data_IF_937806222851
#
_entry.id   IF_937806222851
#
_cell.length_a   1.000
_cell.length_b   1.000
_cell.length_c   1.000
_cell.angle_alpha   90.00
_cell.angle_beta   90.00
_cell.angle_gamma   90.00
#
_symmetry.space_group_name_H-M   'P 1'
#
loop_
_entity.id
_entity.type
_entity.pdbx_description
1 polymer ?
#
# COMPACT_ATOMS: atom_id res chain seq x y z
N UNK A 1 42.54 -23.23 11.37
CA UNK A 1 42.28 -23.22 10.24
C UNK A 1 40.83 -22.83 10.31
N UNK A 2 40.35 -21.47 9.88
CA UNK A 2 38.74 -21.24 9.83
C UNK A 2 38.24 -21.84 8.99
N UNK A 3 37.09 -22.54 8.76
CA UNK A 3 36.51 -23.26 7.51
C UNK A 3 35.83 -21.77 6.87
N UNK A 4 35.77 -21.64 5.63
CA UNK A 4 34.97 -20.43 5.36
C UNK A 4 33.68 -20.93 5.35
N UNK A 5 32.71 -20.08 5.96
CA UNK A 5 31.70 -20.13 5.59
C UNK A 5 30.89 -19.56 4.87
N UNK A 6 30.06 -20.76 4.13
CA UNK A 6 29.47 -20.79 3.05
C UNK A 6 27.73 -20.24 3.28
N UNK A 7 27.71 -18.65 3.17
CA UNK A 7 26.67 -17.92 3.08
C UNK A 7 25.65 -18.31 1.88
N UNK A 8 24.34 -18.93 2.61
CA UNK A 8 23.46 -19.11 1.14
C UNK A 8 22.38 -18.02 1.24
N UNK A 9 22.65 -17.20 0.08
CA UNK A 9 21.32 -15.91 -0.07
C UNK A 9 20.29 -17.08 -0.67
N UNK A 10 19.10 -16.90 0.24
CA UNK A 10 17.75 -17.78 0.09
C UNK A 10 17.14 -16.52 -0.52
N UNK A 11 17.16 -16.11 -1.86
CA UNK A 11 15.67 -15.64 -2.46
C UNK A 11 14.32 -16.13 -2.02
N UNK A 12 14.01 -16.27 -1.09
CA UNK A 12 12.10 -16.22 -0.89
C UNK A 12 11.30 -15.64 -1.59
N UNK A 13 11.04 -15.53 -2.76
CA UNK A 13 10.67 -14.54 -4.01
C UNK A 13 10.47 -13.40 -3.55
N UNK A 14 11.27 -12.67 -4.82
CA UNK A 14 12.16 -11.32 -4.61
C UNK A 14 10.78 -10.05 -5.37
N UNK A 15 10.08 -9.90 -4.01
CA UNK A 15 8.76 -9.44 -4.51
C UNK A 15 7.57 -10.11 -4.44
N UNK A 16 6.61 -10.51 -3.99
CA UNK A 16 5.51 -10.76 -4.97
C UNK A 16 5.17 -9.34 -5.71
N UNK A 17 5.65 -9.33 -6.76
CA UNK A 17 5.07 -7.90 -7.48
C UNK A 17 3.86 -8.42 -7.97
N UNK A 18 2.79 -7.92 -6.74
CA UNK A 18 1.26 -8.50 -7.64
C UNK A 18 1.09 -6.79 -8.08
N UNK A 19 1.84 -6.39 -9.31
CA UNK A 19 1.18 -5.43 -10.19
C UNK A 19 -0.26 -5.26 -10.08
N UNK A 20 -1.10 -4.70 -9.10
CA UNK A 20 -2.28 -3.89 -9.49
C UNK A 20 -2.03 -2.64 -10.21
N UNK A 21 -2.58 -2.82 -11.79
CA UNK A 21 -2.93 -1.52 -12.00
C UNK A 21 -4.14 -1.22 -11.83
N UNK A 22 -4.29 -0.11 -10.49
CA UNK A 22 -5.40 0.51 -9.86
C UNK A 22 -6.70 1.24 -11.22
N UNK A 23 -6.11 1.23 -12.51
CA UNK A 23 -7.00 1.71 -13.09
C UNK A 23 -8.11 0.38 -13.58
N UNK A 24 -7.72 -0.55 -13.66
CA UNK A 24 -8.18 -1.97 -13.59
C UNK A 24 -9.38 -2.27 -12.25
N UNK A 25 -8.71 -2.36 -11.20
CA UNK A 25 -9.18 -2.37 -9.98
C UNK A 25 -10.69 -1.01 -9.53
N UNK A 26 -9.80 0.03 -9.91
CA UNK A 26 -10.65 1.03 -8.98
C UNK A 26 -10.43 1.97 -10.33
N UNK A 27 -11.80 1.72 -11.34
CA UNK A 27 -12.84 2.37 -12.31
C UNK A 27 -13.33 3.75 -11.78
N UNK A 28 -12.87 4.09 -10.36
CA UNK A 28 -14.08 4.99 -9.44
C UNK A 28 -12.95 5.52 -8.56
N UNK A 29 -11.48 5.38 -8.65
CA UNK A 29 -10.77 6.15 -7.23
C UNK A 29 -9.19 6.72 -8.54
N UNK A 30 -9.82 8.43 -8.49
CA UNK A 30 -8.53 9.22 -9.58
C UNK A 30 -6.82 9.03 -8.71
N UNK A 31 -6.81 9.21 -9.82
CA UNK A 31 -5.17 8.71 -9.32
C UNK A 31 -4.38 9.72 -8.58
N UNK A 32 -4.82 11.14 -8.50
CA UNK A 32 -4.27 12.35 -7.43
C UNK A 32 -4.86 11.97 -6.57
N UNK A 33 -5.72 11.76 -6.04
CA UNK A 33 -6.27 11.67 -5.05
C UNK A 33 -5.41 10.35 -3.54
N UNK A 34 -5.31 9.41 -4.56
CA UNK A 34 -4.57 8.39 -4.21
C UNK A 34 -2.94 9.05 -3.74
N UNK A 35 -2.35 9.83 -4.72
CA UNK A 35 -1.04 10.54 -4.84
C UNK A 35 -1.26 11.88 -3.54
N UNK A 36 -2.32 12.70 -3.24
CA UNK A 36 -2.55 13.65 -2.42
C UNK A 36 -2.75 13.08 -0.68
N UNK A 37 -3.78 11.60 -1.02
CA UNK A 37 -3.46 10.84 0.49
C UNK A 37 -2.24 10.45 0.83
N UNK A 38 -1.48 9.63 -0.31
CA UNK A 38 -0.15 9.47 0.46
C UNK A 38 1.04 10.50 0.83
N UNK A 39 1.49 11.75 0.04
CA UNK A 39 1.84 12.88 0.59
C UNK A 39 0.79 13.31 1.84
N UNK A 40 -0.19 12.98 2.49
CA UNK A 40 -0.82 13.70 3.75
C UNK A 40 -0.21 13.52 4.77
N UNK A 41 -0.40 14.10 5.97
CA UNK A 41 -0.10 13.94 7.21
C UNK A 41 -0.75 12.54 7.87
N UNK A 42 -2.29 12.50 7.89
CA UNK A 42 -2.43 11.14 7.90
C UNK A 42 -1.33 9.42 7.40
N UNK A 43 -1.06 10.07 6.04
CA UNK A 43 -0.74 8.46 5.75
C UNK A 43 0.93 8.58 6.18
N UNK A 44 1.59 9.92 6.50
CA UNK A 44 3.42 9.76 7.58
C UNK A 44 3.05 8.78 8.70
N UNK A 45 1.45 9.47 9.38
CA UNK A 45 1.37 9.05 10.90
C UNK A 45 1.05 6.98 10.41
N UNK A 46 0.50 7.16 9.60
CA UNK A 46 0.58 5.53 9.46
C UNK A 46 1.75 5.23 8.81
N UNK A 47 2.87 5.77 8.99
CA UNK A 47 4.40 5.20 8.47
C UNK A 47 4.22 5.31 6.97
N UNK A 48 3.97 5.46 6.30
CA UNK A 48 4.21 6.06 4.73
C UNK A 48 4.85 6.85 4.99
N UNK A 49 6.39 6.95 3.73
CA UNK A 49 7.05 7.28 3.51
C UNK A 49 7.66 7.52 2.08
N UNK A 50 7.09 8.62 1.66
CA UNK A 50 8.17 9.05 0.26
C UNK A 50 9.90 8.54 0.26
N UNK A 51 10.28 7.58 -0.73
CA UNK A 51 11.29 7.37 -0.96
C UNK A 51 12.02 7.65 -1.97
N UNK A 52 11.30 7.86 -3.26
CA UNK A 52 11.90 8.24 -4.33
C UNK A 52 11.52 9.30 -4.70
N UNK A 53 11.77 10.06 -5.85
CA UNK A 53 10.90 10.88 -6.78
C UNK A 53 12.10 10.55 -7.96
N UNK A 54 11.79 9.62 -9.11
CA UNK A 54 12.55 9.89 -10.33
C UNK A 54 11.89 10.73 -11.25
N UNK A 55 12.34 11.13 -12.47
CA UNK A 55 11.91 11.66 -13.28
C UNK A 55 10.18 10.43 -14.07
N UNK A 56 9.36 11.55 -13.54
CA UNK A 56 8.07 10.04 -13.92
C UNK A 56 7.58 9.58 -13.03
N UNK A 57 8.00 9.23 -11.96
CA UNK A 57 7.10 8.28 -10.89
C UNK A 57 7.69 8.56 -9.55
N UNK A 58 6.87 8.22 -8.38
CA UNK A 58 6.32 8.97 -7.17
C UNK A 58 6.01 7.68 -6.42
N UNK A 59 7.31 7.16 -5.28
CA UNK A 59 7.13 6.27 -4.41
C UNK A 59 7.15 6.11 -3.55
N UNK A 60 5.93 5.63 -2.64
CA UNK A 60 5.33 5.64 -1.13
C UNK A 60 5.85 4.15 -0.56
N UNK A 61 6.30 4.23 0.45
CA UNK A 61 6.74 2.80 1.21
C UNK A 61 5.88 2.93 2.61
N UNK A 62 5.68 1.70 3.39
CA UNK A 62 5.40 1.67 4.49
C UNK A 62 5.81 0.19 5.05
N UNK A 63 6.72 -0.17 6.10
CA UNK A 63 6.88 -1.34 6.71
C UNK A 63 5.42 -1.97 7.39
N UNK A 64 5.20 -3.06 6.90
CA UNK A 64 4.16 -3.74 7.35
C UNK A 64 4.54 -4.79 8.54
N UNK A 65 5.55 -5.53 8.71
CA UNK A 65 5.92 -6.19 9.51
C UNK A 65 7.70 -6.10 9.29
N UNK A 66 8.39 -6.48 10.32
CA UNK A 66 9.81 -6.72 9.96
C UNK A 66 10.29 -7.12 8.92
N UNK A 67 10.16 -7.84 8.07
CA UNK A 67 10.07 -8.78 6.75
C UNK A 67 9.40 -8.39 5.30
N UNK A 68 8.39 -8.01 5.84
CA UNK A 68 7.25 -7.77 4.78
C UNK A 68 7.11 -5.66 4.99
N UNK A 69 6.96 -4.96 3.41
CA UNK A 69 7.00 -3.49 3.62
C UNK A 69 5.61 -4.00 2.05
N UNK A 70 4.98 -2.95 2.17
CA UNK A 70 4.47 -2.39 0.77
C UNK A 70 4.85 -1.02 0.06
N UNK A 71 4.59 -1.20 -1.15
CA UNK A 71 4.92 0.32 -1.95
C UNK A 71 3.56 0.36 -3.11
N UNK A 72 3.57 2.28 -2.75
CA UNK A 72 2.79 2.23 -4.07
C UNK A 72 3.64 2.74 -5.26
N UNK A 73 3.74 3.06 -6.26
CA UNK A 73 4.08 4.00 -7.37
C UNK A 73 3.24 4.23 -7.99
N UNK A 74 2.95 5.63 -8.49
CA UNK A 74 2.75 6.27 -9.52
C UNK A 74 3.44 7.30 -9.93
N UNK A 75 3.01 6.75 -11.39
CA UNK A 75 3.39 7.47 -12.29
C UNK A 75 2.91 8.48 -12.98
N UNK A 76 3.70 9.58 -13.57
CA UNK A 76 2.75 10.52 -14.33
C UNK A 76 2.07 10.76 -14.94
N UNK A 77 1.71 9.57 -15.97
CA UNK A 77 1.00 8.77 -16.81
C UNK A 77 -0.56 8.24 -16.13
N UNK A 78 -0.45 8.43 -14.77
CA UNK A 78 -1.66 8.00 -13.69
C UNK A 78 -1.84 6.61 -14.15
N UNK A 79 -0.64 5.84 -14.59
CA UNK A 79 -0.86 4.84 -13.64
C UNK A 79 -0.53 4.64 -12.15
N UNK A 80 -0.71 3.87 -11.08
CA UNK A 80 -0.69 3.26 -10.15
C UNK A 80 -0.80 1.98 -10.16
N UNK A 81 0.56 1.54 -9.48
CA UNK A 81 1.20 0.28 -9.20
C UNK A 81 1.28 -0.31 -7.50
N UNK A 82 0.63 -1.04 -7.05
CA UNK A 82 1.25 -1.65 -5.74
C UNK A 82 2.00 -2.43 -5.86
N UNK A 83 3.10 -2.69 -4.97
CA UNK A 83 4.11 -3.73 -4.97
C UNK A 83 4.06 -4.46 -3.18
N UNK A 84 4.49 -5.68 -2.78
CA UNK A 84 4.31 -5.98 -1.94
C UNK A 84 5.68 -6.65 -1.92
N UNK A 85 6.54 -5.99 -0.95
CA UNK A 85 8.23 -6.13 -0.66
C UNK A 85 8.65 -7.14 0.27
N UNK A 86 9.30 -8.38 0.08
CA UNK A 86 10.24 -9.00 1.16
C UNK A 86 11.59 -8.54 1.50
N UNK A 87 12.33 -8.60 2.19
CA UNK A 87 13.47 -8.46 2.94
C UNK A 87 14.20 -9.60 1.98
N UNK A 88 15.13 -9.49 1.59
CA UNK A 88 15.97 -10.75 1.12
C UNK A 88 16.41 -11.44 2.52
N UNK A 89 17.28 -12.16 3.17
CA UNK A 89 17.76 -13.14 4.30
C UNK A 89 18.90 -14.16 3.87
N UNK A 90 20.19 -13.48 4.49
CA UNK A 90 21.11 -14.53 3.75
C UNK A 90 21.24 -15.22 5.52
N UNK A 91 21.39 -16.51 5.14
CA UNK A 91 21.08 -17.69 5.98
C UNK A 91 22.17 -18.76 5.41
N UNK A 92 22.79 -19.49 6.66
CA UNK A 92 23.98 -20.67 6.51
C UNK A 92 23.26 -21.90 5.90
N UNK A 93 24.15 -22.28 5.28
CA UNK A 93 23.76 -23.48 4.15
C UNK A 93 22.64 -24.81 5.43
N UNK A 94 21.96 -25.12 4.98
CA UNK A 94 21.05 -25.74 6.11
C UNK A 94 20.15 -25.51 6.79
N UNK A 95 19.93 -23.99 6.79
CA UNK A 95 18.72 -22.98 7.40
C UNK A 95 17.79 -22.66 6.56
N UNK A 96 18.50 -23.04 5.10
CA UNK A 96 17.32 -22.69 3.59
C UNK A 96 15.84 -22.74 4.40
N UNK A 97 15.44 -24.26 4.26
CA UNK A 97 14.23 -24.34 4.56
C UNK A 97 12.89 -24.15 5.49
N UNK A 98 14.10 -23.88 6.48
CA UNK A 98 13.34 -23.61 7.56
C UNK A 98 12.96 -22.21 7.59
N UNK A 99 13.88 -21.03 7.06
CA UNK A 99 13.84 -19.50 7.04
C UNK A 99 12.73 -19.25 6.03
N UNK A 100 13.00 -19.87 5.21
CA UNK A 100 11.64 -19.91 3.97
C UNK A 100 10.44 -20.34 4.36
N UNK A 101 10.41 -21.38 5.76
CA UNK A 101 8.74 -21.65 5.99
C UNK A 101 8.42 -20.14 6.92
N UNK A 102 9.36 -19.62 7.85
CA UNK A 102 9.16 -18.84 8.64
C UNK A 102 8.68 -17.45 7.62
N UNK A 103 8.94 -17.52 6.49
CA UNK A 103 8.94 -15.83 5.65
C UNK A 103 7.71 -16.20 5.25
N UNK A 104 7.16 -17.35 4.80
CA UNK A 104 5.85 -18.13 3.99
C UNK A 104 4.90 -17.63 5.36
N UNK A 105 5.21 -17.73 6.53
CA UNK A 105 4.15 -17.48 7.52
C UNK A 105 4.49 -16.60 8.04
N UNK A 106 4.99 -15.59 8.51
CA UNK A 106 5.30 -14.15 8.05
C UNK A 106 4.62 -13.22 7.02
N UNK A 107 4.20 -13.88 5.79
CA UNK A 107 3.52 -13.34 4.74
C UNK A 107 1.72 -13.65 4.72
N UNK A 108 1.81 -14.73 5.41
CA UNK A 108 0.35 -15.19 5.33
C UNK A 108 -0.32 -14.51 6.91
N UNK A 109 0.98 -13.93 8.06
CA UNK A 109 0.53 -13.15 9.06
C UNK A 109 0.23 -11.78 8.68
N UNK A 110 1.09 -11.11 8.10
CA UNK A 110 1.11 -9.84 7.52
C UNK A 110 -0.27 -9.42 6.28
N UNK A 111 -0.95 -10.56 6.03
CA UNK A 111 -1.52 -10.46 4.68
C UNK A 111 -2.95 -9.57 5.40
N UNK A 112 -3.41 -10.18 6.40
CA UNK A 112 -4.69 -8.98 6.95
C UNK A 112 -3.76 -7.59 6.70
N UNK A 113 -2.88 -7.30 7.39
CA UNK A 113 -2.01 -5.61 7.76
C UNK A 113 -2.29 -4.97 6.45
N UNK A 114 -1.31 -6.10 5.09
CA UNK A 114 -1.39 -5.52 4.13
C UNK A 114 -2.67 -5.06 3.33
N UNK A 115 -3.99 -6.01 3.52
CA UNK A 115 -4.79 -5.85 2.74
C UNK A 115 -5.72 -4.41 3.74
N UNK A 116 -5.50 -4.58 4.95
CA UNK A 116 -6.01 -3.54 5.86
C UNK A 116 -5.38 -2.03 5.55
N UNK A 117 -3.80 -2.26 4.96
CA UNK A 117 -2.88 -1.04 5.06
C UNK A 117 -3.72 -0.78 3.37
N UNK A 118 -3.85 -1.21 2.62
CA UNK A 118 -4.77 -0.62 1.27
C UNK A 118 -6.00 -0.87 1.25
N UNK A 119 -6.35 -1.16 1.88
CA UNK A 119 -8.42 -0.57 1.98
C UNK A 119 -8.00 0.62 2.73
N UNK A 120 -6.88 1.14 3.42
CA UNK A 120 -7.23 2.66 4.54
C UNK A 120 -6.85 3.28 3.59
N UNK A 121 -5.77 2.85 2.66
CA UNK A 121 -5.58 4.13 1.53
C UNK A 121 -6.75 4.38 0.63
N UNK A 122 -7.32 3.27 -0.26
CA UNK A 122 -8.60 3.91 -0.95
C UNK A 122 -9.46 4.04 -0.14
N UNK A 123 -10.08 4.04 0.92
CA UNK A 123 -11.06 4.45 1.21
C UNK A 123 -11.02 6.34 1.81
N UNK A 124 -9.53 7.08 2.45
CA UNK A 124 -9.31 7.56 2.48
C UNK A 124 -9.32 8.50 0.84
N UNK A 125 -8.85 8.18 0.09
CA UNK A 125 -8.89 8.74 -1.73
C UNK A 125 -10.09 8.54 -2.23
N UNK A 126 -11.38 7.99 -1.84
CA UNK A 126 -12.90 7.58 -1.88
C UNK A 126 -13.26 8.72 -1.38
N UNK A 127 -12.98 8.87 -0.12
CA UNK A 127 -13.49 10.31 1.03
C UNK A 127 -13.31 11.25 0.48
N UNK A 128 -12.29 11.67 -0.11
CA UNK A 128 -11.93 12.86 -0.54
C UNK A 128 -12.48 12.90 -2.55
N UNK A 129 -12.56 11.89 -3.62
CA UNK A 129 -12.76 12.00 -4.29
C UNK A 129 -14.05 11.96 -4.71
N UNK A 130 -15.13 11.46 -3.85
CA UNK A 130 -16.72 11.24 -4.47
C UNK A 130 -17.38 12.89 -3.89
N UNK A 131 -17.07 13.74 -2.75
CA UNK A 131 -17.37 15.21 -2.95
C UNK A 131 -17.29 16.09 -4.08
N UNK A 132 -15.86 15.47 -4.27
CA UNK A 132 -15.45 16.33 -5.68
C UNK A 132 -15.91 16.20 -6.80
N UNK A 133 -16.48 14.93 -6.82
CA UNK A 133 -16.92 14.42 -8.51
C UNK A 133 -18.39 14.80 -8.51
N UNK A 134 -19.11 14.79 -7.37
CA UNK A 134 -20.76 15.67 -6.98
C UNK A 134 -20.57 16.85 -7.19
N UNK A 135 -19.58 17.68 -6.94
CA UNK A 135 -19.50 19.43 -7.39
C UNK A 135 -19.18 19.27 -9.06
N UNK A 136 -18.19 18.91 -9.36
CA UNK A 136 -18.30 19.04 -10.36
C UNK A 136 -18.73 18.18 -11.36
N UNK A 137 -20.24 17.38 -11.12
CA UNK A 137 -21.45 17.26 -11.85
C UNK A 137 -22.27 18.58 -11.60
N UNK A 138 -22.22 19.55 -10.79
CA UNK A 138 -23.00 20.63 -10.03
C UNK A 138 -23.52 20.15 -9.14
N UNK A 139 -23.86 19.77 -8.61
CA UNK A 139 -24.51 19.38 -6.65
C UNK A 139 -23.86 19.97 -5.98
N UNK A 140 -24.70 21.18 -4.76
CA UNK A 140 -24.19 21.52 -4.01
C UNK A 140 -23.58 20.31 -2.84
N UNK A 141 -22.71 20.07 -2.46
CA UNK A 141 -22.54 19.25 -1.51
C UNK A 141 -22.12 19.22 -0.20
N UNK A 142 -23.00 19.21 1.09
CA UNK A 142 -22.25 19.87 2.21
C UNK A 142 -20.75 18.66 2.45
N UNK A 143 -20.17 19.07 3.60
CA UNK A 143 -18.79 18.35 3.87
C UNK A 143 -19.13 16.82 4.88
N UNK A 144 -18.64 15.70 4.11
CA UNK A 144 -19.44 14.57 4.80
C UNK A 144 -19.11 14.50 5.73
N UNK A 145 -20.08 13.49 6.57
CA UNK A 145 -19.90 12.81 8.12
C UNK A 145 -19.00 11.25 7.32
N UNK A 146 -17.86 11.17 8.23
CA UNK A 146 -16.94 9.76 7.70
C UNK A 146 -16.83 9.22 9.41
N UNK A 147 -17.60 7.94 9.52
CA UNK A 147 -17.13 7.23 10.27
C UNK A 147 -15.92 5.90 9.96
N UNK A 148 -15.13 5.62 10.85
CA UNK A 148 -13.99 4.85 10.64
C UNK A 148 -14.06 3.41 11.77
N UNK A 149 -14.31 2.07 10.86
CA UNK A 149 -14.12 1.45 11.62
C UNK A 149 -12.40 0.69 11.73
N UNK A 150 -11.73 1.02 13.14
CA UNK A 150 -10.88 0.72 13.09
C UNK A 150 -9.97 -0.05 13.09
N UNK A 151 -11.07 -1.55 12.93
CA UNK A 151 -10.49 -3.11 12.77
C UNK A 151 -10.24 -3.33 11.33
N UNK A 152 -11.28 -2.66 10.43
CA UNK A 152 -11.81 -3.31 9.34
C UNK A 152 -11.25 -2.25 7.90
N UNK A 153 -10.84 -1.60 8.60
CA UNK A 153 -10.47 -0.39 7.81
C UNK A 153 -11.50 0.20 6.50
N UNK A 154 -12.97 -0.26 7.21
CA UNK A 154 -14.29 0.07 6.42
C UNK A 154 -14.39 1.62 7.08
N UNK A 155 -14.59 2.53 5.85
CA UNK A 155 -15.09 3.70 6.60
C UNK A 155 -16.55 3.92 6.05
N UNK A 156 -17.22 4.49 6.68
CA UNK A 156 -18.99 4.98 6.08
C UNK A 156 -18.94 6.21 6.16
N UNK A 157 -19.07 6.57 5.19
CA UNK A 157 -19.45 8.04 4.65
C UNK A 157 -20.87 8.55 4.57
N UNK A 158 -21.44 9.43 5.15
CA UNK A 158 -22.52 10.19 4.53
C UNK A 158 -22.11 11.16 4.20
N UNK A 159 -23.08 11.44 3.21
CA UNK A 159 -23.05 12.92 2.09
C UNK A 159 -24.06 13.60 1.98
N UNK A 160 -24.74 14.74 2.09
CA UNK A 160 -25.81 15.24 1.45
C UNK A 160 -25.40 16.33 0.85
N UNK A 161 -26.35 15.45 -0.41
CA UNK A 161 -26.64 16.40 -1.77
C UNK A 161 -27.75 17.34 -2.39
N UNK A 162 -27.33 18.40 -2.45
CA UNK A 162 -28.91 19.07 -2.70
C UNK A 162 -28.28 19.29 -4.29
N UNK A 163 -29.14 19.03 -4.91
CA UNK A 163 -29.81 19.28 -6.35
C UNK A 163 -30.70 20.51 -6.70
#
# INVERSE_FOLDING_TARGET
MSSPQQITIVQVNAAQQETIQLADVLGRVPTDEIREVLGSQWAKDKGWQQVKENSGELVYQRQITETVGMSFRIADSGEVRLERRTGAVGVKNGQAETERAKHENALKTAENDYNLAFNEILAEALVKAVPNRAKELGYLVEPPTVTVQQDTGIREMVMLVNV
#
